data_IF_893183161011
#
_entry.id   IF_893183161011
#
_cell.length_a   1.000
_cell.length_b   1.000
_cell.length_c   1.000
_cell.angle_alpha   90.00
_cell.angle_beta   90.00
_cell.angle_gamma   90.00
#
_symmetry.space_group_name_H-M   'P 1'
#
loop_
_entity.id
_entity.type
_entity.pdbx_description
1 polymer ?
#
# COMPACT_ATOMS: atom_id res chain seq x y z
N UNK A 1 26.28 39.45 -1.46
CA UNK A 1 25.63 38.76 -1.58
C UNK A 1 26.20 37.44 -1.95
N UNK A 2 26.14 36.63 -1.34
CA UNK A 2 26.49 35.09 -1.69
C UNK A 2 25.05 34.04 -1.23
N UNK A 3 24.77 33.88 -2.59
CA UNK A 3 23.66 32.86 -2.73
C UNK A 3 24.08 31.23 -2.54
N UNK A 4 24.02 30.71 -1.65
CA UNK A 4 23.63 29.49 -0.91
C UNK A 4 23.06 28.52 -1.93
N UNK A 5 23.42 27.78 -2.75
CA UNK A 5 22.62 26.67 -3.43
C UNK A 5 22.38 25.46 -1.76
N UNK A 6 21.24 25.55 -2.04
CA UNK A 6 20.93 24.17 -1.02
C UNK A 6 20.73 22.86 -2.20
N UNK A 7 21.86 21.95 -2.11
CA UNK A 7 22.00 20.86 -2.90
C UNK A 7 20.70 20.09 -2.16
N UNK A 8 20.02 19.65 -2.74
CA UNK A 8 19.08 18.43 -2.25
C UNK A 8 19.45 16.95 -2.63
N UNK A 9 19.98 17.00 -1.68
CA UNK A 9 20.80 15.33 -1.52
C UNK A 9 19.15 14.25 -1.44
N UNK A 10 19.22 13.62 -2.60
CA UNK A 10 18.34 12.71 -3.60
C UNK A 10 19.08 11.50 -2.47
N UNK A 11 18.82 10.79 -1.64
CA UNK A 11 19.75 9.46 -1.21
C UNK A 11 19.58 8.67 -1.84
N UNK A 12 20.36 8.40 -2.86
CA UNK A 12 20.65 7.15 -3.77
C UNK A 12 20.75 6.01 -2.51
N UNK A 13 19.45 5.13 -2.64
CA UNK A 13 19.49 4.11 -2.18
C UNK A 13 20.05 3.01 -3.24
N UNK A 14 21.51 2.39 -2.53
CA UNK A 14 22.07 1.57 -2.65
C UNK A 14 21.34 0.06 -2.55
N UNK A 15 20.27 -0.66 -3.70
CA UNK A 15 19.77 -1.15 -3.37
C UNK A 15 21.27 -2.79 -3.33
N UNK A 16 21.10 -3.21 -2.27
CA UNK A 16 21.69 -4.34 -2.01
C UNK A 16 20.81 -5.52 -2.96
N UNK A 17 21.22 -6.00 -4.30
CA UNK A 17 20.92 -7.02 -4.74
C UNK A 17 21.33 -8.11 -3.79
N UNK A 18 20.15 -8.85 -3.02
CA UNK A 18 20.67 -10.51 -2.24
C UNK A 18 19.92 -11.51 -3.19
N UNK A 19 21.01 -12.23 -4.12
CA UNK A 19 20.48 -13.33 -4.84
C UNK A 19 19.63 -14.29 -3.70
N UNK A 20 18.92 -14.42 -3.12
CA UNK A 20 18.45 -16.06 -2.62
C UNK A 20 17.81 -16.58 -3.67
N UNK A 21 18.99 -17.23 -4.07
CA UNK A 21 18.73 -18.63 -4.97
C UNK A 21 17.40 -19.46 -4.87
N UNK A 22 16.35 -18.89 -4.62
CA UNK A 22 15.32 -20.05 -4.91
C UNK A 22 15.27 -20.67 -5.64
N UNK A 23 16.58 -21.88 -5.97
CA UNK A 23 16.41 -22.77 -6.78
C UNK A 23 14.42 -23.47 -6.68
N UNK A 24 14.29 -23.78 -8.26
CA UNK A 24 13.44 -24.83 -7.68
C UNK A 24 11.65 -24.65 -7.92
N UNK A 25 11.56 -23.30 -8.60
CA UNK A 25 9.71 -22.93 -8.37
C UNK A 25 9.53 -23.12 -9.71
N UNK A 26 8.82 -23.51 -10.71
CA UNK A 26 7.86 -23.51 -12.08
C UNK A 26 6.85 -22.45 -11.79
N UNK A 27 8.01 -21.44 -11.57
CA UNK A 27 7.25 -20.26 -12.07
C UNK A 27 8.18 -19.21 -12.73
N UNK A 28 6.99 -18.22 -14.10
CA UNK A 28 7.99 -17.74 -14.67
C UNK A 28 8.54 -16.29 -14.05
N UNK A 29 8.07 -15.46 -12.99
CA UNK A 29 8.54 -14.68 -12.34
C UNK A 29 7.89 -14.28 -11.10
N UNK A 30 8.45 -13.87 -9.99
CA UNK A 30 8.01 -13.31 -8.77
C UNK A 30 8.77 -12.33 -8.22
N UNK A 31 7.94 -11.87 -7.28
CA UNK A 31 8.48 -10.18 -6.92
C UNK A 31 7.72 -10.06 -4.96
N UNK A 32 8.49 -10.36 -3.74
CA UNK A 32 8.05 -10.15 -2.53
C UNK A 32 8.51 -8.85 -1.97
N UNK A 33 8.19 -8.18 -1.54
CA UNK A 33 8.14 -6.87 -0.91
C UNK A 33 6.96 -6.59 0.23
N UNK A 34 7.71 -5.69 1.13
CA UNK A 34 7.46 -5.58 2.20
C UNK A 34 6.13 -4.26 2.12
N UNK A 35 5.07 -4.17 2.53
CA UNK A 35 4.24 -3.63 2.42
C UNK A 35 4.76 -1.82 3.09
N UNK A 36 4.45 -0.69 2.54
CA UNK A 36 5.00 0.63 3.01
C UNK A 36 6.44 0.66 2.95
N UNK A 37 7.23 -0.25 2.50
CA UNK A 37 8.88 0.24 2.44
C UNK A 37 9.50 -0.34 1.58
N UNK A 38 10.69 0.40 0.93
CA UNK A 38 11.22 0.49 -0.35
C UNK A 38 12.15 -0.67 -0.26
N UNK A 39 11.91 -1.34 -1.82
CA UNK A 39 12.88 -2.59 -1.70
C UNK A 39 11.74 -3.66 -2.06
N UNK A 40 12.67 -5.16 -2.48
CA UNK A 40 12.34 -6.28 -2.73
C UNK A 40 13.07 -6.94 -1.97
N UNK A 41 12.78 -8.47 -1.05
CA UNK A 41 13.20 -9.35 -0.01
C UNK A 41 13.49 -10.80 -0.72
N UNK A 42 13.00 -10.64 -2.22
CA UNK A 42 13.00 -12.14 -3.38
C UNK A 42 12.17 -10.94 -4.39
N UNK A 43 13.39 -12.02 -5.88
CA UNK A 43 12.37 -11.46 -7.00
C UNK A 43 13.05 -12.63 -7.65
N UNK A 44 12.51 -12.91 -9.36
CA UNK A 44 12.97 -13.43 -10.23
C UNK A 44 12.27 -12.86 -11.30
N UNK A 45 12.52 -12.02 -12.57
CA UNK A 45 12.33 -11.38 -13.63
C UNK A 45 11.23 -10.25 -13.37
N UNK A 46 11.84 -9.77 -11.97
CA UNK A 46 10.75 -9.04 -11.60
C UNK A 46 10.29 -7.83 -12.02
N UNK A 47 11.05 -7.18 -13.29
CA UNK A 47 11.06 -6.21 -13.80
C UNK A 47 10.00 -6.49 -15.56
N UNK A 48 10.54 -7.46 -15.89
CA UNK A 48 9.77 -8.22 -17.35
C UNK A 48 8.22 -8.32 -17.05
N UNK A 49 8.02 -7.17 -18.30
CA UNK A 49 6.62 -7.40 -18.51
C UNK A 49 6.35 -8.49 -19.31
N UNK A 50 4.85 -9.69 -18.73
CA UNK A 50 4.15 -10.30 -19.65
C UNK A 50 2.72 -10.77 -19.23
N UNK A 51 2.45 -11.12 -19.48
CA UNK A 51 0.76 -11.58 -19.63
C UNK A 51 0.15 -12.18 -18.52
N UNK A 52 -0.92 -11.53 -17.26
CA UNK A 52 -1.02 -12.07 -16.79
C UNK A 52 -2.35 -12.67 -15.57
N UNK A 53 -2.88 -13.21 -17.10
CA UNK A 53 -4.27 -13.45 -17.10
C UNK A 53 -5.95 -12.41 -16.57
N UNK A 54 -6.41 -12.67 -15.41
CA UNK A 54 -7.08 -12.47 -14.92
C UNK A 54 -6.57 -11.17 -14.08
N UNK A 55 -5.45 -11.01 -13.58
CA UNK A 55 -4.73 -9.94 -12.52
C UNK A 55 -4.78 -8.63 -13.44
N UNK A 56 -4.93 -8.66 -14.76
CA UNK A 56 -4.99 -7.34 -16.02
C UNK A 56 -6.26 -6.99 -15.65
N UNK A 57 -7.34 -7.01 -14.88
CA UNK A 57 -8.10 -6.77 -14.70
C UNK A 57 -8.25 -5.59 -13.21
N UNK A 58 -7.15 -6.26 -12.13
CA UNK A 58 -7.13 -5.32 -11.06
C UNK A 58 -7.16 -4.15 -10.96
N UNK A 59 -6.18 -2.82 -11.95
CA UNK A 59 -6.48 -1.26 -12.38
C UNK A 59 -8.00 -1.42 -12.63
N UNK A 60 -8.83 -1.79 -13.18
CA UNK A 60 -10.57 -1.57 -13.10
C UNK A 60 -10.76 -1.68 -11.83
N UNK A 61 -10.52 -2.50 -11.36
CA UNK A 61 -11.25 -2.96 -9.48
C UNK A 61 -10.62 -2.48 -8.55
N UNK A 62 -9.07 -1.55 -9.15
CA UNK A 62 -9.12 -0.79 -7.81
C UNK A 62 -9.58 0.50 -8.11
N UNK A 63 -9.46 0.72 -9.21
CA UNK A 63 -10.44 2.05 -10.10
C UNK A 63 -12.43 2.69 -9.00
N UNK A 64 -12.71 1.29 -9.53
CA UNK A 64 -14.20 0.99 -8.80
C UNK A 64 -13.65 0.55 -7.60
N UNK A 65 -13.19 0.38 -6.72
CA UNK A 65 -12.82 0.44 -5.15
C UNK A 65 -12.39 1.95 -4.99
N UNK A 66 -11.54 2.64 -5.16
CA UNK A 66 -11.23 3.73 -5.02
C UNK A 66 -12.48 5.00 -5.19
N UNK A 67 -13.76 4.64 -6.27
CA UNK A 67 -14.76 4.86 -6.52
C UNK A 67 -15.85 4.71 -4.67
N UNK A 68 -15.83 3.60 -4.58
CA UNK A 68 -16.61 3.48 -3.51
C UNK A 68 -15.86 4.25 -1.94
N UNK A 69 -14.83 4.02 -1.95
CA UNK A 69 -14.28 4.38 -0.96
C UNK A 69 -13.91 6.17 -0.79
N UNK A 70 -14.00 6.86 -2.23
CA UNK A 70 -14.30 8.10 -2.28
C UNK A 70 -15.86 8.73 -2.37
N UNK A 71 -16.68 7.69 -1.96
CA UNK A 71 -18.43 8.13 -2.01
C UNK A 71 -19.17 8.97 -3.92
N UNK A 72 -18.06 8.51 -4.60
CA UNK A 72 -18.79 8.64 -5.87
C UNK A 72 -19.60 7.70 -6.51
N UNK A 73 -19.37 6.39 -5.54
CA UNK A 73 -20.53 4.77 -5.88
C UNK A 73 -21.17 4.73 -4.35
N UNK A 74 -22.64 5.17 -4.12
CA UNK A 74 -23.31 4.91 -3.45
C UNK A 74 -23.29 3.42 -3.21
N UNK A 75 -22.69 2.95 -1.98
CA UNK A 75 -22.98 1.27 -1.47
C UNK A 75 -24.13 0.82 -1.15
N UNK A 76 -25.32 1.38 -1.61
CA UNK A 76 -26.59 1.49 -1.50
C UNK A 76 -27.13 1.29 -3.05
N UNK A 77 -26.50 1.84 -3.97
CA UNK A 77 -26.92 2.11 -5.13
C UNK A 77 -27.58 1.21 -5.61
N UNK A 78 -28.68 1.10 -6.35
CA UNK A 78 -29.32 -0.38 -7.18
C UNK A 78 -28.45 0.14 -8.57
N UNK A 79 -27.68 -0.47 -9.20
CA UNK A 79 -27.59 -0.58 -10.69
C UNK A 79 -28.28 -1.79 -11.48
N UNK A 80 -28.77 -1.30 -12.94
CA UNK A 80 -29.09 -1.99 -13.44
C UNK A 80 -28.38 -2.36 -14.87
N UNK A 81 -28.11 -3.75 -14.97
CA UNK A 81 -27.28 -3.87 -15.73
C UNK A 81 -27.74 -4.38 -17.03
N UNK A 82 -26.75 -3.84 -18.21
CA UNK A 82 -27.25 -3.30 -19.14
C UNK A 82 -26.78 -4.76 -20.48
N UNK A 83 -27.41 -4.90 -21.63
CA UNK A 83 -26.95 -5.77 -22.52
C UNK A 83 -25.39 -6.66 -22.62
N UNK A 84 -24.37 -5.57 -22.50
CA UNK A 84 -23.35 -5.22 -22.47
C UNK A 84 -22.70 -6.33 -21.82
N UNK A 85 -23.01 -5.51 -20.31
CA UNK A 85 -22.15 -6.54 -19.35
C UNK A 85 -22.98 -7.76 -18.89
N UNK A 86 -24.08 -8.14 -19.31
CA UNK A 86 -24.44 -9.48 -19.41
C UNK A 86 -23.58 -10.16 -20.64
N UNK A 87 -23.15 -9.79 -21.33
CA UNK A 87 -22.76 -10.61 -22.91
C UNK A 87 -21.03 -10.80 -22.31
N UNK A 88 -20.38 -9.83 -21.05
CA UNK A 88 -18.91 -10.14 -20.65
C UNK A 88 -18.65 -11.45 -20.59
N UNK A 89 -17.63 -12.74 -21.12
CA UNK A 89 -17.13 -13.51 -20.95
C UNK A 89 -15.98 -13.89 -20.19
N UNK A 90 -15.73 -15.21 -19.55
CA UNK A 90 -14.95 -15.42 -18.77
C UNK A 90 -15.57 -15.39 -16.54
N UNK A 91 -14.59 -15.27 -16.37
CA UNK A 91 -15.18 -15.09 -14.68
C UNK A 91 -16.26 -14.32 -14.51
N UNK A 92 -17.39 -14.25 -13.97
CA UNK A 92 -18.76 -13.75 -14.18
C UNK A 92 -19.89 -13.94 -12.63
N UNK A 93 -20.81 -12.97 -12.44
CA UNK A 93 -21.27 -13.33 -11.64
C UNK A 93 -23.00 -13.92 -11.92
N UNK A 94 -22.87 -14.18 -13.47
CA UNK A 94 -23.84 -14.65 -13.86
C UNK A 94 -25.47 -13.61 -14.06
N UNK A 95 -24.72 -12.39 -14.34
CA UNK A 95 -25.75 -11.37 -14.36
C UNK A 95 -26.50 -11.15 -15.55
N UNK A 96 -27.79 -10.80 -15.29
CA UNK A 96 -28.58 -11.20 -16.49
C UNK A 96 -28.98 -9.60 -16.91
N UNK A 97 -29.35 -9.12 -18.17
CA UNK A 97 -29.84 -7.96 -18.54
C UNK A 97 -31.39 -7.62 -18.33
N UNK A 98 -30.97 -6.32 -17.87
CA UNK A 98 -32.17 -5.46 -17.31
C UNK A 98 -32.32 -5.97 -15.93
N UNK A 99 -31.82 -6.76 -15.19
CA UNK A 99 -31.97 -7.35 -13.93
C UNK A 99 -31.01 -6.15 -12.91
N UNK A 100 -31.66 -5.64 -11.83
CA UNK A 100 -30.93 -4.83 -10.40
C UNK A 100 -30.46 -5.45 -9.49
N UNK A 101 -28.98 -5.14 -9.35
CA UNK A 101 -28.42 -5.57 -8.13
C UNK A 101 -27.80 -4.53 -7.37
N UNK A 102 -27.72 -4.57 -6.25
CA UNK A 102 -27.00 -3.96 -5.35
C UNK A 102 -25.64 -3.45 -5.48
N UNK A 103 -24.71 -2.09 -5.73
CA UNK A 103 -23.36 -1.83 -6.22
C UNK A 103 -22.67 -2.63 -5.25
N UNK A 104 -22.95 -2.50 -4.10
CA UNK A 104 -22.14 -3.44 -2.91
C UNK A 104 -21.69 -5.04 -3.77
N UNK A 105 -23.14 -5.85 -3.59
CA UNK A 105 -22.81 -6.85 -4.24
C UNK A 105 -21.89 -7.24 -5.46
N UNK A 106 -22.40 -6.67 -6.68
CA UNK A 106 -21.76 -5.97 -7.75
C UNK A 106 -19.70 -5.67 -7.58
N UNK A 107 -19.53 -5.08 -6.59
CA UNK A 107 -18.02 -4.59 -6.15
C UNK A 107 -17.54 -5.69 -5.40
N UNK A 108 -18.12 -6.62 -4.84
CA UNK A 108 -17.56 -7.97 -4.17
C UNK A 108 -17.70 -8.75 -4.61
N UNK A 109 -18.88 -9.14 -6.08
CA UNK A 109 -18.22 -10.10 -6.90
C UNK A 109 -16.90 -9.67 -7.78
N UNK A 110 -16.40 -8.21 -8.31
CA UNK A 110 -15.47 -7.95 -8.81
C UNK A 110 -13.86 -7.93 -8.11
N UNK A 111 -14.17 -7.96 -6.85
CA UNK A 111 -13.32 -8.18 -5.70
C UNK A 111 -13.07 -9.45 -5.67
N UNK A 112 -13.51 -10.63 -5.48
CA UNK A 112 -13.67 -11.97 -5.40
C UNK A 112 -13.33 -13.00 -6.19
N UNK A 113 -14.06 -12.88 -7.01
CA UNK A 113 -13.94 -13.61 -8.40
C UNK A 113 -13.34 -13.15 -9.99
N UNK A 114 -12.89 -12.04 -9.60
CA UNK A 114 -12.87 -10.56 -10.53
C UNK A 114 -13.90 -11.13 -12.28
N UNK A 115 -15.00 -10.72 -11.38
CA UNK A 115 -16.42 -10.72 -12.06
C UNK A 115 -16.22 -9.93 -13.30
N UNK A 116 -16.50 -10.09 -14.68
CA UNK A 116 -16.10 -8.73 -15.86
C UNK A 116 -17.25 -8.10 -15.86
N UNK A 117 -18.41 -8.91 -15.50
CA UNK A 117 -19.64 -8.30 -15.83
C UNK A 117 -20.64 -7.27 -14.64
N UNK A 118 -19.74 -7.72 -13.59
CA UNK A 118 -19.97 -6.81 -12.37
C UNK A 118 -19.06 -5.58 -12.35
N UNK A 119 -17.52 -5.76 -13.20
CA UNK A 119 -16.38 -4.81 -13.02
C UNK A 119 -17.24 -3.93 -14.54
N UNK A 120 -18.22 -4.05 -15.28
CA UNK A 120 -18.88 -3.65 -16.81
C UNK A 120 -20.18 -2.71 -16.17
N UNK A 121 -20.73 -3.48 -15.41
CA UNK A 121 -21.99 -2.89 -14.75
C UNK A 121 -21.90 -1.67 -14.14
N UNK A 122 -20.57 -2.29 -12.78
CA UNK A 122 -20.42 -0.80 -12.24
C UNK A 122 -19.71 0.79 -12.64
N UNK A 123 -18.76 -0.13 -14.02
CA UNK A 123 -18.26 1.00 -14.51
C UNK A 123 -19.66 1.61 -15.71
N UNK A 124 -19.87 1.15 -16.33
CA UNK A 124 -21.25 2.03 -16.82
C UNK A 124 -22.16 2.84 -15.93
N UNK A 125 -22.24 2.51 -14.78
CA UNK A 125 -23.05 3.12 -13.62
C UNK A 125 -22.56 4.52 -13.30
N UNK A 126 -21.16 4.59 -13.03
CA UNK A 126 -20.57 5.17 -12.07
C UNK A 126 -19.36 6.18 -13.07
N UNK A 127 -19.07 5.90 -14.33
CA UNK A 127 -18.90 6.26 -15.29
C UNK A 127 -19.40 6.89 -16.64
N UNK A 128 -20.60 5.97 -17.15
CA UNK A 128 -21.27 6.26 -18.02
C UNK A 128 -20.20 5.72 -19.45
N UNK A 129 -18.81 6.02 -19.53
CA UNK A 129 -18.65 5.16 -20.78
C UNK A 129 -16.95 4.27 -20.20
N UNK A 130 -16.64 3.47 -21.19
CA UNK A 130 -15.50 2.80 -21.05
C UNK A 130 -14.64 3.48 -21.47
N UNK A 131 -14.48 4.84 -22.09
CA UNK A 131 -13.92 5.87 -22.40
C UNK A 131 -13.16 6.71 -21.16
N UNK A 132 -14.16 7.03 -20.35
CA UNK A 132 -14.04 8.09 -19.11
C UNK A 132 -13.46 6.89 -18.24
N UNK A 133 -13.84 5.74 -18.05
CA UNK A 133 -13.41 4.80 -17.16
C UNK A 133 -11.96 4.55 -17.17
N UNK A 134 -11.41 4.16 -18.49
CA UNK A 134 -9.74 3.72 -19.27
C UNK A 134 -9.12 5.07 -18.84
N UNK A 135 -9.57 6.45 -18.76
CA UNK A 135 -8.69 8.08 -18.30
C UNK A 135 -8.25 8.12 -16.71
N UNK A 136 -9.90 7.33 -16.12
CA UNK A 136 -9.28 7.22 -14.67
C UNK A 136 -8.63 6.08 -14.06
N UNK A 137 -8.70 5.28 -14.88
CA UNK A 137 -7.65 3.70 -14.52
C UNK A 137 -6.02 4.69 -15.16
N UNK A 138 -5.78 5.29 -16.09
CA UNK A 138 -4.97 5.49 -16.66
C UNK A 138 -3.86 6.88 -15.76
N UNK A 139 -5.06 7.44 -15.02
CA UNK A 139 -4.47 8.41 -13.95
C UNK A 139 -4.03 7.76 -12.67
N UNK A 140 -4.98 6.81 -12.49
CA UNK A 140 -4.28 6.06 -10.74
C UNK A 140 -3.06 5.14 -11.31
N UNK A 141 -2.89 4.86 -11.90
CA UNK A 141 -1.45 3.89 -12.56
C UNK A 141 -0.90 4.71 -12.76
N UNK A 142 -0.97 5.76 -13.75
CA UNK A 142 0.49 7.44 -13.09
C UNK A 142 0.38 7.62 -12.19
N UNK A 143 -0.31 7.76 -11.32
CA UNK A 143 -0.15 8.27 -9.50
C UNK A 143 0.71 7.11 -8.60
N UNK A 144 0.69 6.18 -9.38
CA UNK A 144 1.81 4.73 -8.70
C UNK A 144 2.95 4.88 -9.38
N UNK A 145 3.24 5.45 -10.59
CA UNK A 145 4.34 5.15 -11.42
C UNK A 145 4.53 4.46 -12.65
N UNK A 146 3.14 3.92 -12.80
CA UNK A 146 3.13 2.89 -13.66
C UNK A 146 2.41 3.32 -14.98
N UNK A 147 3.51 3.51 -15.88
CA UNK A 147 3.29 4.18 -17.31
C UNK A 147 2.81 3.43 -18.17
N UNK A 148 1.57 3.38 -18.58
CA UNK A 148 0.66 1.90 -18.92
C UNK A 148 -0.62 3.09 -19.63
N UNK A 149 -0.85 2.39 -20.87
CA UNK A 149 -2.25 2.60 -21.23
C UNK A 149 -3.18 1.16 -21.55
N UNK A 150 -4.05 1.00 -20.58
CA UNK A 150 -4.95 -0.28 -21.13
C UNK A 150 -5.56 -0.12 -22.36
N UNK A 151 -5.53 -1.46 -22.67
CA UNK A 151 -6.21 -2.04 -24.10
C UNK A 151 -7.25 -1.67 -23.85
N UNK A 152 -8.51 -2.16 -22.91
CA UNK A 152 -10.08 -2.13 -22.64
C UNK A 152 -9.98 -2.19 -20.71
N UNK A 153 -11.16 -2.10 -20.46
CA UNK A 153 -11.39 -2.08 -18.70
C UNK A 153 -11.12 -3.53 -18.14
N UNK A 154 -11.22 -4.48 -19.04
CA UNK A 154 -11.21 -5.86 -18.32
C UNK A 154 -9.16 -6.35 -19.08
N UNK A 155 -8.69 -5.51 -19.73
CA UNK A 155 -7.58 -5.66 -19.57
C UNK A 155 -7.08 -7.04 -20.12
N UNK A 156 -7.72 -7.87 -21.10
CA UNK A 156 -7.13 -9.17 -21.61
C UNK A 156 -6.41 -9.33 -22.22
N UNK A 157 -5.54 -8.57 -22.64
CA UNK A 157 -4.12 -8.17 -23.50
C UNK A 157 -3.29 -7.72 -22.94
N UNK A 158 -3.36 -6.91 -21.99
CA UNK A 158 -2.45 -6.11 -21.02
C UNK A 158 -1.53 -7.08 -20.54
N UNK A 159 0.22 -6.44 -20.39
CA UNK A 159 0.75 -7.66 -19.16
C UNK A 159 1.51 -6.50 -18.38
N UNK A 160 1.90 -6.87 -17.60
CA UNK A 160 2.76 -6.61 -16.34
C UNK A 160 3.59 -7.36 -16.03
N UNK A 161 4.53 -6.31 -15.32
CA UNK A 161 5.45 -6.65 -14.86
C UNK A 161 5.48 -7.12 -12.99
N UNK A 162 5.99 -8.11 -12.36
CA UNK A 162 5.93 -8.33 -11.07
C UNK A 162 6.02 -6.91 -10.46
N UNK A 163 7.04 -6.53 -10.54
CA UNK A 163 6.78 -5.24 -9.65
C UNK A 163 5.81 -4.02 -9.74
N UNK A 164 5.42 -3.91 -10.89
CA UNK A 164 3.92 -2.67 -11.06
C UNK A 164 2.95 -3.95 -10.42
N UNK A 165 3.02 -4.87 -10.38
CA UNK A 165 1.84 -5.53 -9.76
C UNK A 165 2.12 -5.30 -8.21
N UNK A 166 3.18 -5.41 -7.44
CA UNK A 166 3.09 -5.00 -6.30
C UNK A 166 2.68 -3.70 -5.99
N UNK A 167 3.09 -2.64 -6.97
CA UNK A 167 2.49 -1.60 -6.52
C UNK A 167 1.10 -1.35 -6.38
N UNK A 168 0.47 -2.39 -7.41
CA UNK A 168 -1.00 -2.38 -7.75
C UNK A 168 -1.51 -3.00 -6.22
N UNK A 169 -0.83 -3.99 -5.98
CA UNK A 169 -1.26 -4.36 -4.25
C UNK A 169 -0.96 -3.86 -3.19
N UNK A 170 -0.08 -3.04 -2.95
CA UNK A 170 0.01 -1.62 -2.23
C UNK A 170 -1.27 -0.87 -2.27
N UNK A 171 -1.47 0.13 -3.56
CA UNK A 171 -2.87 0.48 -3.93
C UNK A 171 -3.84 -0.29 -3.25
N UNK A 172 -3.85 -2.08 -3.55
CA UNK A 172 -5.13 -2.57 -2.92
C UNK A 172 -5.15 -2.81 -1.44
N UNK A 173 -4.01 -2.97 -1.14
CA UNK A 173 -4.21 -2.56 0.82
C UNK A 173 -4.27 -1.41 1.07
N UNK A 174 -3.83 -0.24 0.68
CA UNK A 174 -4.50 1.26 1.02
C UNK A 174 -6.26 1.18 0.76
N UNK A 175 -7.00 0.41 0.21
CA UNK A 175 -8.90 0.60 0.30
C UNK A 175 -9.31 -0.07 0.80
N UNK A 176 -9.90 0.45 1.45
CA UNK A 176 -10.87 0.05 2.63
C UNK A 176 -11.93 -1.00 1.54
N UNK A 177 -12.41 -1.15 0.94
CA UNK A 177 -13.56 -1.56 0.36
C UNK A 177 -12.78 -3.11 -0.44
N UNK A 178 -11.40 -2.61 -1.11
CA UNK A 178 -10.86 -4.09 -1.57
C UNK A 178 -10.44 -5.15 -0.30
N UNK A 179 -9.75 -4.32 0.91
CA UNK A 179 -9.54 -5.27 1.70
C UNK A 179 -10.50 -5.94 2.78
N UNK A 180 -11.98 -5.46 2.64
CA UNK A 180 -13.24 -5.78 3.04
C UNK A 180 -13.40 -7.37 2.19
N UNK A 181 -13.57 -7.13 0.82
CA UNK A 181 -13.87 -8.35 0.28
C UNK A 181 -13.14 -9.25 -0.26
N UNK A 182 -11.40 -8.64 -1.03
CA UNK A 182 -10.39 -9.84 -1.12
C UNK A 182 -10.22 -11.13 0.08
N UNK A 183 -10.33 -10.74 1.50
CA UNK A 183 -10.23 -11.63 2.00
C UNK A 183 -11.43 -12.55 2.67
N UNK A 184 -12.14 -12.43 1.83
CA UNK A 184 -13.95 -13.42 1.84
C UNK A 184 -13.30 -14.75 0.90
N UNK A 185 -13.83 -15.87 1.44
CA UNK A 185 -13.42 -17.23 1.24
C UNK A 185 -14.85 -17.12 0.58
N UNK A 186 -15.37 -17.72 0.64
CA UNK A 186 -17.24 -17.35 0.35
C UNK A 186 -17.88 -16.77 0.49
N UNK A 187 -18.87 -16.32 -0.22
CA UNK A 187 -20.06 -15.46 -0.47
C UNK A 187 -21.01 -15.95 -1.49
N UNK A 188 -22.55 -15.63 -1.56
CA UNK A 188 -23.36 -15.48 -2.17
C UNK A 188 -24.08 -14.63 -2.68
N UNK A 189 -24.43 -14.16 -4.06
CA UNK A 189 -24.84 -13.26 -4.82
C UNK A 189 -26.51 -13.79 -4.58
N UNK A 190 -27.15 -12.97 -4.13
CA UNK A 190 -28.52 -13.00 -4.57
C UNK A 190 -29.15 -12.24 -5.89
N UNK A 191 -29.55 -12.67 -6.83
CA UNK A 191 -30.31 -12.06 -7.72
C UNK A 191 -31.70 -11.59 -7.59
N UNK A 192 -32.01 -9.99 -8.17
CA UNK A 192 -33.75 -10.13 -7.92
C UNK A 192 -34.56 -11.61 -7.86
N UNK A 193 -34.56 -11.48 -9.44
CA UNK A 193 -35.36 -12.99 -9.88
C UNK A 193 -35.52 -14.40 -8.85
N UNK A 194 -34.55 -14.99 -7.47
CA UNK A 194 -34.55 -15.16 -6.79
C UNK A 194 -33.69 -16.24 -7.24
N UNK A 195 -32.44 -16.00 -8.27
CA UNK A 195 -31.14 -16.81 -8.07
C UNK A 195 -30.57 -16.87 -7.25
N UNK A 196 -29.22 -17.69 -7.02
CA UNK A 196 -28.12 -17.81 -6.50
C UNK A 196 -26.87 -17.66 -6.85
N UNK A 197 -25.61 -17.07 -6.67
CA UNK A 197 -24.53 -17.41 -7.67
C UNK A 197 -23.23 -17.47 -6.12
N UNK A 198 -23.02 -18.67 -6.45
CA UNK A 198 -21.69 -18.63 -5.79
C UNK A 198 -20.74 -17.67 -5.90
N UNK A 199 -20.23 -16.97 -5.34
CA UNK A 199 -18.42 -16.52 -5.15
C UNK A 199 -17.44 -17.28 -4.30
N UNK A 200 -16.85 -17.94 -4.99
CA UNK A 200 -15.51 -18.67 -4.29
C UNK A 200 -14.10 -18.13 -4.67
N UNK A 201 -13.63 -17.85 -3.66
CA UNK A 201 -12.41 -17.24 -3.71
C UNK A 201 -11.43 -18.53 -4.24
N UNK A 202 -10.79 -17.99 -5.32
CA UNK A 202 -9.56 -19.11 -5.86
C UNK A 202 -8.52 -19.17 -5.28
N UNK A 203 -8.21 -17.76 -4.08
CA UNK A 203 -7.08 -17.85 -3.41
C UNK A 203 -7.20 -19.06 -2.49
N UNK A 204 -6.63 -19.91 -2.65
CA UNK A 204 -6.55 -21.03 -1.26
C UNK A 204 -5.19 -20.64 -0.05
N UNK A 205 -4.79 -19.57 0.08
CA UNK A 205 -3.64 -19.29 0.64
C UNK A 205 -4.65 -18.62 2.02
N UNK A 206 -5.85 -17.89 1.82
CA UNK A 206 -7.03 -17.34 2.71
C UNK A 206 -7.67 -18.82 3.77
N UNK A 207 -7.23 -19.61 3.47
CA UNK A 207 -7.29 -21.28 4.42
C UNK A 207 -6.33 -21.94 5.04
N UNK A 208 -4.98 -21.87 3.95
CA UNK A 208 -3.52 -22.58 4.03
C UNK A 208 -2.24 -21.97 4.94
N UNK A 209 -2.50 -20.71 4.63
CA UNK A 209 -1.31 -19.82 5.20
C UNK A 209 -1.65 -19.34 6.15
N UNK A 210 -1.29 -19.30 7.12
CA UNK A 210 -1.78 -18.23 8.36
C UNK A 210 -1.13 -16.71 8.29
N UNK A 211 -1.76 -15.80 8.46
CA UNK A 211 -1.51 -14.48 8.31
C UNK A 211 -2.04 -14.27 7.03
N UNK A 212 -2.58 -14.79 5.92
CA UNK A 212 -3.34 -14.50 4.68
C UNK A 212 -4.41 -13.40 4.51
N UNK A 213 -4.24 -12.31 4.16
CA UNK A 213 -5.46 -11.37 4.20
C UNK A 213 -5.77 -11.48 2.55
N UNK A 214 -5.34 -11.70 1.83
CA UNK A 214 -5.88 -11.68 0.31
C UNK A 214 -4.92 -11.94 -0.60
N UNK A 215 -4.33 -11.51 -1.95
CA UNK A 215 -5.18 -10.23 -2.23
C UNK A 215 -6.11 -10.92 -4.04
N UNK A 216 -5.38 -10.93 -5.06
CA UNK A 216 -6.18 -11.16 -6.36
C UNK A 216 -5.28 -12.47 -6.97
N UNK A 217 -6.27 -13.36 -7.56
CA UNK A 217 -5.85 -14.43 -8.42
C UNK A 217 -6.54 -14.21 -9.93
N UNK A 218 -5.58 -14.98 -10.69
CA UNK A 218 -6.19 -15.16 -12.42
C UNK A 218 -4.91 -16.24 -12.88
N UNK A 219 -6.32 -16.98 -13.72
CA UNK A 219 -5.34 -18.02 -14.61
C UNK A 219 -6.28 -17.99 -15.87
N UNK A 220 -5.20 -18.68 -17.10
CA UNK A 220 -5.48 -18.65 -18.70
C UNK A 220 -4.32 -19.86 -18.73
N UNK A 221 -5.18 -20.29 -20.10
CA UNK A 221 -4.33 -21.49 -20.73
C UNK A 221 -3.12 -21.32 -20.99
N UNK A 222 -3.21 -19.55 -21.59
CA UNK A 222 -1.45 -19.41 -22.42
C UNK A 222 -0.36 -18.53 -21.23
N UNK A 223 -1.16 -18.15 -20.16
CA UNK A 223 -0.58 -17.36 -19.69
C UNK A 223 -0.08 -18.06 -18.22
N UNK A 224 -0.98 -18.90 -17.80
CA UNK A 224 -0.17 -20.11 -16.77
C UNK A 224 -1.46 -19.19 -15.40
N UNK A 225 -0.96 -19.58 -14.73
CA UNK A 225 -1.54 -19.12 -13.25
C UNK A 225 -0.87 -18.12 -12.44
N UNK A 226 -1.36 -17.45 -12.18
CA UNK A 226 -0.60 -15.60 -11.72
C UNK A 226 -1.77 -15.53 -10.39
N UNK A 227 -0.73 -14.48 -8.99
CA UNK A 227 -1.33 -14.45 -8.06
C UNK A 227 -1.34 -13.54 -7.11
N UNK A 228 -1.42 -12.25 -6.83
CA UNK A 228 -1.30 -11.72 -5.54
C UNK A 228 -1.54 -11.55 -4.61
N UNK A 229 -0.43 -11.97 -3.40
CA UNK A 229 -1.08 -12.63 -2.18
C UNK A 229 -0.57 -11.39 -1.29
N UNK A 230 -1.06 -10.71 -0.01
CA UNK A 230 -0.82 -10.13 1.27
C UNK A 230 -0.91 -11.10 2.43
N UNK A 231 0.02 -10.81 3.36
CA UNK A 231 0.25 -12.02 4.23
C UNK A 231 0.76 -10.72 5.57
N UNK A 232 -0.04 -10.62 6.70
CA UNK A 232 0.34 -10.08 8.29
C UNK A 232 0.66 -11.11 8.95
N UNK A 233 1.51 -10.95 9.33
CA UNK A 233 2.28 -11.29 11.09
C UNK A 233 2.45 -10.40 11.61
N UNK A 234 2.27 -9.97 12.90
CA UNK A 234 2.56 -8.91 13.70
C UNK A 234 2.19 -7.34 12.87
N UNK A 235 3.52 -6.90 13.11
CA UNK A 235 3.45 -5.40 12.22
C UNK A 235 3.83 -5.84 11.15
N UNK A 236 4.49 -6.95 10.65
CA UNK A 236 5.11 -6.87 9.16
C UNK A 236 3.84 -7.22 8.39
N UNK A 237 3.82 -6.63 7.46
CA UNK A 237 2.92 -7.17 6.02
C UNK A 237 3.94 -7.53 4.76
N UNK A 238 3.90 -8.72 4.07
CA UNK A 238 4.50 -8.87 2.91
C UNK A 238 3.45 -8.94 2.40
N UNK A 239 3.82 -8.29 0.88
CA UNK A 239 3.26 -8.71 -0.32
C UNK A 239 4.15 -9.72 -1.78
N UNK A 240 2.79 -10.51 -2.29
CA UNK A 240 4.22 -11.51 -3.04
C UNK A 240 3.15 -11.49 -4.49
N UNK A 241 3.56 -11.26 -5.36
CA UNK A 241 3.44 -11.41 -6.84
C UNK A 241 4.21 -13.03 -7.33
N UNK A 242 3.46 -13.75 -8.11
CA UNK A 242 3.35 -15.24 -8.93
C UNK A 242 3.29 -14.66 -9.82
N UNK A 243 3.80 -14.96 -11.08
CA UNK A 243 3.35 -15.08 -12.53
C UNK A 243 3.62 -16.40 -13.27
N UNK A 244 2.54 -16.75 -14.35
CA UNK A 244 3.13 -17.92 -14.97
C UNK A 244 3.28 -19.20 -14.73
N UNK A 245 3.28 -19.84 -13.11
CA UNK A 245 2.66 -21.06 -12.55
C UNK A 245 2.03 -22.06 -13.36
N UNK A 246 2.42 -23.55 -13.52
CA UNK A 246 1.63 -23.82 -14.09
C UNK A 246 0.63 -24.25 -14.05
N UNK A 247 0.03 -24.74 -13.06
CA UNK A 247 -1.15 -25.09 -12.20
C UNK A 247 -1.52 -24.15 -10.67
N UNK A 248 -2.40 -23.99 -10.62
CA UNK A 248 -2.91 -23.53 -8.93
C UNK A 248 -2.42 -24.03 -7.76
N UNK A 249 -1.33 -25.24 -7.96
CA UNK A 249 -1.11 -25.40 -6.58
C UNK A 249 0.34 -25.23 -6.81
N UNK A 250 1.20 -24.90 -7.70
CA UNK A 250 2.42 -24.85 -7.93
C UNK A 250 2.55 -22.96 -7.25
N UNK A 251 1.53 -21.98 -8.19
CA UNK A 251 1.69 -20.58 -7.62
C UNK A 251 1.07 -20.78 -6.38
N UNK A 252 0.58 -21.45 -5.55
CA UNK A 252 0.19 -21.09 -4.10
C UNK A 252 1.41 -21.83 -3.13
N UNK A 253 2.15 -22.89 -3.85
CA UNK A 253 3.18 -23.65 -3.15
C UNK A 253 4.33 -22.42 -3.06
N UNK A 254 4.37 -22.23 -4.25
CA UNK A 254 5.73 -20.68 -4.88
C UNK A 254 5.42 -19.67 -3.74
N UNK A 255 4.15 -19.17 -3.30
CA UNK A 255 3.67 -18.41 -3.19
C UNK A 255 4.09 -18.20 -1.46
N UNK A 256 3.55 -19.50 -0.98
CA UNK A 256 3.30 -19.85 0.56
C UNK A 256 5.18 -20.04 1.14
N UNK A 257 5.97 -20.28 0.01
CA UNK A 257 7.68 -20.61 0.32
C UNK A 257 8.05 -19.26 0.40
N UNK A 258 8.08 -18.82 -0.42
CA UNK A 258 8.29 -17.05 -0.59
C UNK A 258 8.08 -16.10 0.35
N UNK A 259 6.58 -15.83 0.88
CA UNK A 259 6.62 -15.22 2.15
C UNK A 259 6.77 -16.21 3.18
N UNK A 260 6.43 -17.25 3.52
CA UNK A 260 7.52 -18.15 4.89
C UNK A 260 8.86 -17.85 5.20
N UNK A 261 9.87 -17.82 3.51
CA UNK A 261 10.92 -16.92 3.85
C UNK A 261 11.27 -15.59 3.84
N UNK A 262 10.32 -14.79 3.27
CA UNK A 262 10.15 -13.39 4.11
C UNK A 262 10.34 -13.44 5.30
N UNK A 263 9.10 -13.60 6.08
CA UNK A 263 8.68 -13.80 7.48
C UNK A 263 9.85 -14.28 8.16
N UNK A 264 10.64 -15.14 7.94
CA UNK A 264 12.01 -16.00 8.93
C UNK A 264 12.70 -15.00 8.48
N UNK A 265 13.56 -14.22 7.83
CA UNK A 265 14.54 -13.82 7.59
C UNK A 265 14.53 -11.88 7.75
N UNK A 266 13.45 -11.71 7.73
CA UNK A 266 12.82 -10.49 7.76
C UNK A 266 11.64 -9.82 8.71
N UNK A 267 12.10 -8.26 9.37
CA UNK A 267 10.56 -7.54 9.52
C UNK A 267 10.93 -6.33 9.14
N UNK A 268 9.67 -5.56 9.50
CA UNK A 268 9.65 -4.45 9.29
C UNK A 268 9.48 -3.69 10.52
N UNK A 269 9.82 -2.62 10.97
CA UNK A 269 9.78 -1.83 11.96
C UNK A 269 9.48 -0.32 11.39
N UNK A 270 8.57 0.13 12.26
CA UNK A 270 8.32 1.53 11.80
C UNK A 270 9.04 2.14 12.92
N UNK A 271 9.51 3.50 12.02
CA UNK A 271 10.63 4.08 13.06
C UNK A 271 9.67 5.31 13.62
N UNK A 272 8.63 6.21 12.44
CA UNK A 272 8.08 6.65 13.10
C UNK A 272 6.69 7.28 12.65
N UNK A 273 6.18 7.55 13.68
CA UNK A 273 4.25 7.96 12.77
C UNK A 273 4.03 9.20 13.12
N UNK A 274 3.32 10.06 12.27
CA UNK A 274 3.14 11.09 12.11
C UNK A 274 2.24 11.76 13.93
N UNK A 275 1.40 10.25 14.33
CA UNK A 275 0.52 10.69 15.45
C UNK A 275 1.24 10.61 16.67
N UNK A 276 2.73 10.01 16.88
CA UNK A 276 3.49 9.57 17.93
C UNK A 276 4.68 10.49 18.17
N UNK A 277 5.49 10.69 18.73
CA UNK A 277 6.51 11.80 19.06
C UNK A 277 7.57 10.75 18.72
N UNK A 278 8.63 11.02 18.12
CA UNK A 278 9.89 10.43 17.86
C UNK A 278 11.04 10.73 19.20
N UNK A 279 10.98 11.90 20.26
CA UNK A 279 11.29 12.20 21.06
C UNK A 279 10.62 12.83 21.76
N UNK A 280 10.22 12.78 23.05
CA UNK A 280 9.63 13.22 24.06
C UNK A 280 10.07 14.46 24.77
N UNK A 281 9.39 15.29 25.57
CA UNK A 281 9.98 16.31 26.51
C UNK A 281 11.30 17.06 26.07
N UNK A 282 11.63 17.25 25.03
CA UNK A 282 12.92 17.77 24.50
C UNK A 282 13.01 19.42 24.75
N UNK A 283 14.20 19.43 25.77
CA UNK A 283 13.96 20.89 26.48
C UNK A 283 14.11 22.20 25.89
N UNK A 284 13.56 23.63 26.19
CA UNK A 284 13.48 24.78 25.36
C UNK A 284 14.21 25.49 26.06
N UNK A 285 14.96 26.08 25.32
CA UNK A 285 16.51 27.27 26.30
C UNK A 285 14.91 28.69 26.96
N UNK A 286 15.48 29.30 27.69
CA UNK A 286 15.07 30.97 28.12
C UNK A 286 13.86 30.03 28.53
N UNK A 287 13.11 29.42 28.57
CA UNK A 287 11.90 29.23 29.31
C UNK A 287 11.77 28.78 30.84
N UNK A 288 10.78 28.29 31.49
CA UNK A 288 10.85 27.94 32.97
C UNK A 288 10.57 26.44 33.05
N UNK A 289 11.75 25.67 32.28
CA UNK A 289 11.77 23.97 32.17
C UNK A 289 10.58 23.88 31.22
N UNK A 290 10.17 24.74 29.79
CA UNK A 290 9.47 23.82 28.88
C UNK A 290 9.81 22.96 28.08
N UNK A 291 9.23 22.29 27.66
CA UNK A 291 9.63 21.23 26.62
C UNK A 291 8.73 21.00 25.78
N UNK A 292 9.64 19.99 24.36
CA UNK A 292 8.25 20.08 23.24
C UNK A 292 8.68 18.71 22.98
N UNK A 293 7.41 18.16 22.14
CA UNK A 293 7.33 16.60 21.31
C UNK A 293 7.83 17.06 20.31
N UNK A 294 8.48 16.07 19.89
CA UNK A 294 9.35 16.16 18.34
C UNK A 294 8.95 15.18 17.68
N UNK A 295 8.33 15.62 16.31
CA UNK A 295 7.39 14.40 15.38
C UNK A 295 8.03 14.79 14.30
N UNK A 296 7.86 13.16 13.42
CA UNK A 296 7.87 13.62 11.81
C UNK A 296 6.99 13.73 11.07
N UNK A 297 6.83 14.55 10.29
CA UNK A 297 5.23 14.52 8.89
C UNK A 297 4.95 13.75 8.54
N UNK A 298 5.54 12.76 8.12
CA UNK A 298 5.72 11.27 6.97
C UNK A 298 5.90 9.76 8.15
N UNK A 299 4.79 8.64 7.84
CA UNK A 299 4.98 7.77 8.88
C UNK A 299 6.51 6.98 7.48
N UNK A 300 7.72 6.57 8.42
CA UNK A 300 8.53 6.01 8.31
C UNK A 300 8.93 4.14 8.90
N UNK A 301 8.51 3.57 7.55
CA UNK A 301 8.61 1.74 7.89
C UNK A 301 10.10 1.47 7.25
N UNK A 302 10.85 1.00 7.86
CA UNK A 302 12.13 -0.04 7.47
C UNK A 302 12.10 -1.64 7.23
N UNK A 303 12.62 -2.14 6.47
CA UNK A 303 12.88 -3.50 6.29
C UNK A 303 14.21 -3.96 6.79
N UNK A 304 14.09 -4.90 7.93
CA UNK A 304 15.04 -5.36 8.17
C UNK A 304 15.34 -6.64 8.27
N UNK A 305 16.85 -7.19 8.11
CA UNK A 305 16.81 -8.64 8.53
C UNK A 305 16.67 -8.66 9.84
N UNK A 306 16.25 -9.69 10.55
CA UNK A 306 16.08 -10.00 11.84
C UNK A 306 17.48 -10.19 12.49
N UNK A 307 18.38 -11.06 11.45
CA UNK A 307 20.40 -10.94 12.09
C UNK A 307 20.25 -9.71 12.29
N UNK A 308 20.11 -8.91 12.24
CA UNK A 308 20.87 -7.76 12.00
C UNK A 308 20.24 -6.22 13.64
N UNK A 309 19.02 -7.14 14.03
CA UNK A 309 18.74 -6.70 15.31
C UNK A 309 18.11 -5.19 15.26
N UNK A 310 17.88 -4.51 16.15
CA UNK A 310 17.34 -2.97 16.71
C UNK A 310 18.12 -2.19 15.87
N UNK A 311 17.79 -1.00 15.13
CA UNK A 311 18.56 0.41 14.78
C UNK A 311 18.75 0.79 15.78
N UNK A 312 20.11 1.35 16.10
CA UNK A 312 20.95 2.84 16.91
C UNK A 312 20.34 3.66 16.44
N UNK A 313 19.93 4.69 17.18
CA UNK A 313 19.16 5.98 16.78
C UNK A 313 20.33 7.22 17.39
N UNK A 314 20.30 7.96 16.53
CA UNK A 314 21.53 9.27 16.95
C UNK A 314 20.64 10.57 16.54
N UNK A 315 20.31 11.57 17.39
CA UNK A 315 19.33 12.94 17.28
C UNK A 315 20.99 13.77 17.13
N UNK A 316 20.84 14.73 15.99
CA UNK A 316 21.55 15.58 15.43
C UNK A 316 20.49 16.87 16.04
N UNK A 317 20.67 17.57 17.38
CA UNK A 317 19.57 18.32 18.34
C UNK A 317 20.51 18.83 19.05
N UNK A 318 20.49 20.80 19.48
CA UNK A 318 20.48 21.01 20.42
C UNK A 318 20.62 20.71 21.46
N UNK A 319 21.74 20.56 22.33
CA UNK A 319 20.93 20.52 24.17
C UNK A 319 19.54 21.03 24.69
N UNK A 320 19.26 22.33 24.23
CA UNK A 320 17.60 22.85 24.35
C UNK A 320 17.46 23.39 22.93
N UNK A 321 16.21 23.59 22.66
CA UNK A 321 15.70 24.54 21.38
C UNK A 321 15.47 25.33 21.81
N UNK A 322 15.95 26.49 20.82
CA UNK A 322 16.09 28.12 21.00
C UNK A 322 14.79 28.60 20.58
N UNK A 323 13.89 29.36 21.00
CA UNK A 323 12.85 30.20 20.14
C UNK A 323 13.17 31.10 19.68
N UNK A 324 12.40 31.30 18.70
CA UNK A 324 10.93 31.04 18.40
C UNK A 324 10.57 29.57 17.64
N UNK A 325 9.98 28.54 18.29
CA UNK A 325 9.75 27.40 17.25
C UNK A 325 8.52 27.70 16.56
N UNK A 326 8.49 26.88 15.40
CA UNK A 326 7.38 26.69 14.59
C UNK A 326 7.39 25.22 14.46
N UNK A 327 5.89 24.61 13.96
CA UNK A 327 5.85 23.38 13.70
C UNK A 327 5.98 22.99 11.81
N UNK A 328 5.61 24.06 11.35
CA UNK A 328 6.28 23.76 10.46
C UNK A 328 7.45 23.95 9.82
N UNK A 329 8.49 24.16 10.49
CA UNK A 329 10.05 24.00 10.47
C UNK A 329 10.48 22.86 11.70
N UNK A 330 11.83 21.99 10.51
CA UNK A 330 12.14 20.85 11.40
C UNK A 330 13.30 21.82 12.28
N UNK A 331 13.37 21.05 13.23
CA UNK A 331 14.41 21.62 14.60
C UNK A 331 16.00 20.91 14.65
N UNK A 332 15.55 19.58 13.85
CA UNK A 332 16.92 18.76 13.91
C UNK A 332 16.60 17.49 12.87
N UNK A 333 17.55 16.48 13.34
CA UNK A 333 17.54 15.44 12.47
C UNK A 333 17.52 14.08 14.02
N UNK A 334 16.38 12.88 13.26
CA UNK A 334 16.95 11.47 13.75
C UNK A 334 17.54 10.95 12.52
N UNK A 335 18.71 10.45 12.81
CA UNK A 335 19.32 8.75 12.44
C UNK A 335 19.64 7.74 12.67
N UNK A 336 18.83 6.83 12.13
CA UNK A 336 18.79 5.44 12.33
C UNK A 336 19.89 4.32 11.35
N UNK A 337 20.70 3.69 12.21
CA UNK A 337 21.91 3.26 11.94
C UNK A 337 21.90 1.86 12.19
N UNK A 338 22.27 0.78 10.73
CA UNK A 338 22.44 -0.72 11.24
C UNK A 338 23.61 -0.56 12.02
N UNK A 339 23.92 -1.82 12.88
CA UNK A 339 24.95 -2.34 13.64
C UNK A 339 26.27 -2.40 13.12
N UNK A 340 26.16 -2.24 11.41
CA UNK A 340 27.56 -1.73 11.08
C UNK A 340 28.18 -0.27 10.52
N UNK A 341 27.30 0.52 11.42
CA UNK A 341 27.43 1.62 11.11
C UNK A 341 26.75 2.09 10.56
N UNK A 342 26.01 1.59 9.06
CA UNK A 342 25.83 1.99 8.07
C UNK A 342 24.08 2.49 8.45
N UNK A 343 23.90 4.20 7.86
CA UNK A 343 22.61 4.87 7.60
C UNK A 343 21.25 3.95 6.94
N UNK A 344 20.38 3.77 7.80
CA UNK A 344 19.12 3.08 7.34
C UNK A 344 18.14 4.41 7.10
N UNK A 345 18.11 5.19 7.65
CA UNK A 345 17.13 6.08 7.57
C UNK A 345 17.65 7.50 8.43
N UNK A 346 17.26 8.70 7.82
CA UNK A 346 17.16 10.22 8.26
C UNK A 346 16.17 10.80 8.41
N UNK A 347 15.08 10.93 9.30
CA UNK A 347 13.98 12.02 9.68
C UNK A 347 14.71 13.30 10.14
N UNK A 348 13.66 14.73 9.92
CA UNK A 348 13.27 15.49 9.91
C UNK A 348 12.17 15.88 11.45
N UNK A 349 12.88 16.34 12.32
CA UNK A 349 12.14 16.47 13.19
C UNK A 349 11.64 18.00 13.53
N UNK A 350 10.49 17.89 13.69
CA UNK A 350 9.40 19.20 14.27
C UNK A 350 8.73 19.05 15.47
N UNK A 351 8.37 20.56 15.65
CA UNK A 351 7.83 20.72 17.01
C UNK A 351 6.41 20.43 17.42
N UNK A 352 5.27 19.91 18.20
CA UNK A 352 4.86 19.90 18.30
C UNK A 352 3.73 20.82 18.50
N UNK A 353 4.35 21.86 18.67
CA UNK A 353 3.58 23.84 19.50
C UNK A 353 4.60 24.34 19.06
N UNK A 354 4.22 25.84 18.55
CA UNK A 354 4.45 26.70 18.21
C UNK A 354 5.00 27.41 19.56
N UNK A 355 6.48 27.66 19.76
CA UNK A 355 6.59 28.74 21.30
C UNK A 355 7.44 29.94 20.77
N UNK A 356 7.05 31.17 20.97
CA UNK A 356 7.38 32.70 20.81
C UNK A 356 8.81 32.53 21.70
N UNK A 357 9.12 33.53 21.44
CA UNK A 357 10.47 33.93 21.81
C UNK A 357 9.65 35.03 22.92
N UNK A 358 10.63 34.75 24.29
CA UNK A 358 10.06 35.50 25.46
C UNK A 358 10.88 37.06 24.80
N UNK A 359 10.27 38.08 24.93
CA UNK A 359 10.41 39.36 24.65
C UNK A 359 11.59 39.85 26.10
N UNK A 360 12.37 40.71 26.00
CA UNK A 360 13.10 41.25 27.14
C UNK A 360 12.44 41.85 28.21
N UNK A 361 11.12 41.96 27.85
CA UNK A 361 9.70 42.86 28.47
C UNK A 361 9.35 41.55 29.64
N UNK A 362 8.96 40.46 28.87
CA UNK A 362 8.41 39.60 29.82
C UNK A 362 9.54 38.96 30.37
N UNK A 363 10.29 39.06 29.95
CA UNK A 363 11.76 38.08 31.02
C UNK A 363 11.87 39.34 32.56
N UNK A 364 12.01 40.49 32.12
CA UNK A 364 12.14 41.37 33.21
C UNK A 364 10.81 41.49 33.83
N UNK A 365 10.06 41.24 33.89
CA UNK A 365 8.52 41.45 34.76
C UNK A 365 8.69 39.73 35.12
N UNK A 366 8.64 38.80 34.60
CA UNK A 366 9.08 37.56 35.76
C UNK A 366 10.16 37.53 36.76
N UNK A 367 11.12 38.22 36.39
CA UNK A 367 12.21 38.40 37.34
C UNK A 367 11.71 39.13 38.40
N UNK A 368 11.25 40.67 38.18
CA UNK A 368 10.73 41.29 39.14
C UNK A 368 9.53 40.89 40.17
N UNK A 369 8.67 39.86 39.16
CA UNK A 369 7.73 38.87 39.91
C UNK A 369 8.09 37.71 40.64
N UNK A 370 9.24 37.34 40.79
CA UNK A 370 9.83 36.32 41.57
C UNK A 370 10.80 37.33 42.89
N UNK A 371 10.86 38.38 42.50
CA UNK A 371 11.49 39.29 43.72
C UNK A 371 10.68 39.81 44.86
N UNK A 372 9.25 39.79 44.24
CA UNK A 372 7.99 40.11 45.19
C UNK A 372 7.30 38.98 45.75
N UNK A 373 7.38 37.77 45.73
CA UNK A 373 6.92 36.97 45.85
C UNK A 373 7.70 36.15 47.10
N UNK A 374 9.09 36.50 47.37
CA UNK A 374 9.71 36.76 48.52
C UNK A 374 9.51 37.04 50.00
#
# INVERSE_FOLDING_TARGET
MRRRIVLLLTAVLLMLRIPVALADQDVKAYCVAPLGSAGSVAELNADEPMRVAGLSKLPAVLTLCNAFDSELIDRNATVTVSQSAAKINGPTAFLQATETISATELIRAAVMISAGDAIWALMEHAFGSEEVFLQNISLMLHKLGIEKTMSGCLGTDDSFSCRELILLSESAMNSETFRTYCAEKYAILHHADGRETELASANKLLSTLSGCVGLFTGSSKTDGYCGLFACKRGDSTFLCAVLGAPNSKSRSDAATKLLEEAFANYKTVTLAEPSEPVVSEWPVAGTDGETVDLFAKESVTLLLKKSDGEPDIQFDLPDALTPPLDPEFSVGTATFYAKDGSVLSQLALYPDRAIVSSDFRSVLMRVFQGFLSD
#
